data_IF_736381392590
#
_entry.id   IF_736381392590
#
_cell.length_a   1.000
_cell.length_b   1.000
_cell.length_c   1.000
_cell.angle_alpha   90.00
_cell.angle_beta   90.00
_cell.angle_gamma   90.00
#
_symmetry.space_group_name_H-M   'P 1'
#
loop_
_entity.id
_entity.type
_entity.pdbx_description
1 polymer ?
#
# COMPACT_ATOMS: atom_id res chain seq x y z
N UNK A 1 -24.71 -21.41 -16.18
CA UNK A 1 -25.53 -21.24 -15.18
C UNK A 1 -27.06 -21.58 -14.80
N UNK A 2 -27.79 -21.01 -15.58
CA UNK A 2 -29.13 -21.72 -15.19
C UNK A 2 -29.70 -23.40 -15.28
N UNK A 3 -28.52 -24.38 -16.16
CA UNK A 3 -29.24 -25.43 -16.03
C UNK A 3 -28.58 -26.00 -15.02
N UNK A 4 -27.20 -25.45 -14.66
CA UNK A 4 -26.33 -26.00 -13.41
C UNK A 4 -27.16 -25.82 -12.14
N UNK A 5 -28.13 -24.24 -12.01
CA UNK A 5 -29.04 -24.63 -10.72
C UNK A 5 -30.11 -25.10 -11.39
N UNK A 6 -30.47 -25.70 -12.00
CA UNK A 6 -31.87 -26.60 -12.19
C UNK A 6 -31.47 -28.19 -11.31
N UNK A 7 -30.25 -28.50 -12.11
CA UNK A 7 -29.68 -29.66 -11.51
C UNK A 7 -29.53 -29.58 -10.54
N UNK A 8 -28.52 -28.87 -9.41
CA UNK A 8 -28.64 -28.42 -8.61
C UNK A 8 -29.79 -28.63 -7.26
N UNK A 9 -30.80 -27.72 -7.80
CA UNK A 9 -32.11 -27.48 -6.85
C UNK A 9 -33.06 -29.21 -7.04
N UNK A 10 -32.78 -30.07 -7.65
CA UNK A 10 -33.26 -31.23 -7.68
C UNK A 10 -32.56 -32.38 -6.91
N UNK A 11 -31.52 -31.84 -6.28
CA UNK A 11 -30.30 -32.61 -5.37
C UNK A 11 -30.52 -32.11 -3.97
N UNK A 12 -30.63 -30.86 -4.15
CA UNK A 12 -30.25 -29.85 -3.04
C UNK A 12 -30.78 -28.84 -3.21
N UNK A 13 -32.56 -28.01 -2.63
CA UNK A 13 -32.86 -26.87 -2.68
C UNK A 13 -32.03 -26.09 -2.47
N UNK A 14 -31.20 -25.92 -0.60
CA UNK A 14 -30.56 -24.93 -0.25
C UNK A 14 -29.67 -24.50 -0.89
N UNK A 15 -28.60 -25.59 -2.13
CA UNK A 15 -27.57 -25.10 -2.74
C UNK A 15 -27.81 -24.88 -4.00
N UNK A 16 -28.94 -24.99 -4.77
CA UNK A 16 -30.06 -24.48 -5.37
C UNK A 16 -30.44 -22.85 -5.25
N UNK A 17 -30.62 -22.79 -4.28
CA UNK A 17 -31.36 -21.06 -3.89
C UNK A 17 -29.98 -20.31 -3.86
N UNK A 18 -28.35 -20.57 -3.28
CA UNK A 18 -27.35 -19.97 -2.81
C UNK A 18 -27.17 -19.23 -4.30
N UNK A 19 -27.14 -20.81 -5.80
CA UNK A 19 -26.52 -20.17 -6.84
C UNK A 19 -27.27 -19.34 -7.57
N UNK A 20 -28.92 -19.38 -7.22
CA UNK A 20 -29.66 -18.15 -7.90
C UNK A 20 -29.49 -16.93 -7.36
N UNK A 21 -28.95 -16.74 -6.22
CA UNK A 21 -28.15 -15.19 -5.28
C UNK A 21 -27.35 -14.88 -5.67
N UNK A 22 -26.13 -16.05 -5.62
CA UNK A 22 -24.87 -15.81 -6.64
C UNK A 22 -24.85 -14.75 -8.02
N UNK A 23 -25.82 -15.44 -9.06
CA UNK A 23 -26.16 -15.54 -10.18
C UNK A 23 -27.34 -13.95 -10.40
N UNK A 24 -27.72 -13.84 -8.79
CA UNK A 24 -28.60 -12.44 -9.08
C UNK A 24 -27.87 -11.41 -8.55
N UNK A 25 -26.90 -11.60 -7.38
CA UNK A 25 -25.71 -9.98 -6.93
C UNK A 25 -25.00 -10.05 -8.42
N UNK A 26 -24.62 -10.89 -9.25
CA UNK A 26 -23.47 -10.42 -10.05
C UNK A 26 -23.86 -9.82 -11.55
N UNK A 27 -25.19 -10.12 -11.66
CA UNK A 27 -25.96 -9.66 -12.83
C UNK A 27 -26.23 -7.93 -12.14
N UNK A 28 -26.56 -7.89 -10.67
CA UNK A 28 -26.60 -6.04 -10.21
C UNK A 28 -25.04 -5.62 -9.97
N UNK A 29 -23.84 -6.34 -10.18
CA UNK A 29 -22.92 -5.79 -9.83
C UNK A 29 -22.47 -5.17 -11.29
N UNK A 30 -22.48 -6.93 -12.40
CA UNK A 30 -22.90 -5.84 -13.89
C UNK A 30 -23.01 -4.73 -14.49
N UNK A 31 -24.52 -4.90 -13.77
CA UNK A 31 -25.66 -3.72 -14.64
C UNK A 31 -24.91 -2.48 -14.07
N UNK A 32 -24.40 -2.34 -12.93
CA UNK A 32 -23.94 -1.09 -12.06
C UNK A 32 -24.88 -0.31 -11.01
N UNK A 33 -25.57 -1.45 -10.37
CA UNK A 33 -27.21 -1.06 -9.96
C UNK A 33 -26.85 -0.38 -8.59
N UNK A 34 -27.44 0.69 -8.31
CA UNK A 34 -27.04 1.49 -7.10
C UNK A 34 -26.91 0.63 -5.86
N UNK A 35 -26.76 1.56 -4.84
CA UNK A 35 -26.84 0.84 -3.44
C UNK A 35 -28.11 0.84 -2.40
N UNK A 36 -28.95 1.34 -3.08
CA UNK A 36 -30.38 1.01 -2.63
C UNK A 36 -31.04 -0.43 -3.23
N UNK A 37 -30.55 -0.69 -4.69
CA UNK A 37 -31.03 -1.74 -5.11
C UNK A 37 -30.77 -3.05 -4.59
N UNK A 38 -28.94 -2.80 -4.37
CA UNK A 38 -28.22 -4.26 -3.66
C UNK A 38 -28.89 -4.59 -2.07
N UNK A 39 -29.37 -3.82 -1.51
CA UNK A 39 -30.04 -3.91 0.11
C UNK A 39 -31.49 -4.51 -0.34
N UNK A 40 -31.82 -3.97 -1.65
CA UNK A 40 -33.35 -4.33 -1.83
C UNK A 40 -33.69 -5.71 -2.44
N UNK A 41 -32.22 -6.13 -2.82
CA UNK A 41 -32.14 -7.72 -3.29
C UNK A 41 -31.93 -8.26 -2.26
N UNK A 42 -30.89 -7.64 -1.34
CA UNK A 42 -31.16 -8.55 0.02
C UNK A 42 -32.48 -8.82 0.72
N UNK A 43 -33.07 -8.11 0.89
CA UNK A 43 -34.14 -7.79 1.65
C UNK A 43 -35.33 -8.91 0.51
N UNK A 44 -35.09 -8.48 -0.32
CA UNK A 44 -36.27 -9.74 -1.50
C UNK A 44 -35.89 -11.31 -1.17
N UNK A 45 -34.84 -11.20 -1.35
CA UNK A 45 -34.28 -13.16 -1.38
C UNK A 45 -33.67 -13.05 -0.04
N UNK A 46 -33.94 -12.48 1.09
CA UNK A 46 -33.75 -13.17 2.64
C UNK A 46 -35.38 -13.32 3.01
N UNK A 47 -36.47 -12.29 2.28
CA UNK A 47 -37.73 -12.03 2.73
C UNK A 47 -37.80 -11.79 4.26
N UNK A 48 -37.05 -10.83 4.43
CA UNK A 48 -36.75 -9.64 5.56
C UNK A 48 -36.80 -8.61 5.48
N UNK A 49 -36.84 -7.72 6.30
CA UNK A 49 -35.89 -6.66 6.16
C UNK A 49 -34.44 -6.64 5.90
N UNK A 50 -34.02 -5.90 5.24
CA UNK A 50 -32.41 -6.10 5.14
C UNK A 50 -31.80 -4.21 5.08
N UNK A 51 -30.93 -4.20 6.24
CA UNK A 51 -30.48 -2.97 6.46
C UNK A 51 -28.74 -2.58 6.76
N UNK A 52 -28.26 -1.52 5.65
CA UNK A 52 -26.97 -1.07 5.38
C UNK A 52 -27.07 -0.48 6.41
N UNK A 53 -25.72 -0.29 6.96
CA UNK A 53 -25.31 1.03 8.22
C UNK A 53 -23.93 0.75 7.97
N UNK A 54 -23.34 1.49 7.45
CA UNK A 54 -21.57 1.80 7.43
C UNK A 54 -21.37 3.52 8.21
N UNK A 55 -21.03 3.38 9.49
CA UNK A 55 -21.24 4.92 10.11
C UNK A 55 -20.10 5.54 9.49
N UNK A 56 -18.49 5.43 8.83
CA UNK A 56 -17.94 5.73 8.42
C UNK A 56 -17.99 6.40 7.20
N UNK A 57 -18.82 5.90 6.21
CA UNK A 57 -19.54 6.82 5.28
C UNK A 57 -20.37 7.30 5.15
N UNK A 58 -21.36 7.77 6.35
CA UNK A 58 -22.34 7.90 6.45
C UNK A 58 -23.65 7.29 5.86
N UNK A 59 -23.47 6.45 5.70
CA UNK A 59 -24.60 5.47 4.60
C UNK A 59 -25.52 4.93 5.57
N UNK A 60 -26.88 5.05 5.65
CA UNK A 60 -27.79 4.26 6.18
C UNK A 60 -29.00 4.12 5.01
N UNK A 61 -29.05 3.11 4.94
CA UNK A 61 -30.68 2.39 3.85
C UNK A 61 -31.27 1.28 4.70
N UNK A 62 -32.32 1.28 4.77
CA UNK A 62 -33.42 0.35 5.12
C UNK A 62 -34.14 -0.09 3.91
N UNK A 63 -34.74 -1.43 3.90
CA UNK A 63 -35.43 -1.45 2.99
C UNK A 63 -36.38 -3.17 3.40
N UNK A 64 -37.25 -2.90 3.25
CA UNK A 64 -38.39 -4.21 3.63
C UNK A 64 -38.51 -4.90 2.44
N UNK A 65 -39.07 -6.53 3.15
CA UNK A 65 -39.19 -7.10 2.50
C UNK A 65 -40.50 -7.06 0.56
N UNK A 66 -40.97 -5.89 0.97
CA UNK A 66 -41.93 -5.64 -0.41
C UNK A 66 -41.06 -4.93 -1.25
N UNK A 67 -39.69 -4.32 -0.90
CA UNK A 67 -38.63 -3.79 -1.77
C UNK A 67 -38.82 -2.35 -1.19
N UNK A 68 -39.42 -1.64 -0.24
CA UNK A 68 -40.07 -0.43 0.00
C UNK A 68 -38.99 -0.06 1.02
N UNK A 69 -38.37 1.21 0.55
CA UNK A 69 -37.46 1.95 1.30
C UNK A 69 -38.15 2.64 2.83
N UNK A 70 -37.48 2.20 4.01
CA UNK A 70 -38.24 2.52 4.87
C UNK A 70 -36.76 2.97 6.17
N UNK A 71 -36.17 4.23 6.10
CA UNK A 71 -35.72 4.51 6.91
C UNK A 71 -35.85 4.69 8.55
N UNK A 72 -34.75 4.42 8.90
CA UNK A 72 -35.03 4.25 11.07
C UNK A 72 -33.82 4.85 11.34
N UNK A 73 -33.91 5.14 12.68
CA UNK A 73 -32.59 5.96 13.69
C UNK A 73 -32.47 4.71 14.48
N UNK A 74 -32.97 3.79 14.51
CA UNK A 74 -33.29 3.19 15.64
C UNK A 74 -31.80 2.25 15.33
N UNK A 75 -30.96 1.53 16.34
CA UNK A 75 -29.61 0.42 16.43
C UNK A 75 -30.10 -0.76 15.63
N UNK A 76 -29.31 -1.02 15.02
CA UNK A 76 -29.39 -2.84 14.30
C UNK A 76 -29.19 -3.31 15.48
N UNK A 77 -30.04 -4.56 16.36
CA UNK A 77 -29.93 -5.55 17.27
C UNK A 77 -28.76 -6.37 16.80
N UNK A 78 -27.97 -6.39 17.31
CA UNK A 78 -26.14 -7.16 17.37
C UNK A 78 -26.51 -8.97 17.32
N UNK A 79 -28.06 -9.33 17.07
CA UNK A 79 -28.51 -10.64 17.41
C UNK A 79 -28.52 -11.40 16.11
N UNK A 80 -28.95 -10.23 14.82
CA UNK A 80 -29.51 -10.35 13.57
C UNK A 80 -28.03 -10.66 12.72
N UNK A 81 -28.60 -11.66 11.59
CA UNK A 81 -27.17 -11.99 10.79
C UNK A 81 -27.08 -11.17 10.35
N UNK A 82 -25.90 -10.94 10.05
CA UNK A 82 -24.89 -10.12 9.80
C UNK A 82 -23.56 -10.03 8.98
N UNK A 83 -22.83 -8.91 8.14
CA UNK A 83 -21.39 -8.98 7.61
C UNK A 83 -21.44 -8.09 7.26
N UNK A 84 -19.77 -7.77 7.79
CA UNK A 84 -18.85 -6.58 7.54
C UNK A 84 -18.86 -6.81 5.76
N UNK A 85 -18.48 -5.26 5.49
CA UNK A 85 -18.08 -4.61 4.42
C UNK A 85 -16.87 -4.61 3.96
N UNK A 86 -16.04 -5.05 4.60
CA UNK A 86 -14.18 -5.03 4.81
C UNK A 86 -13.81 -6.05 5.12
N UNK A 87 -12.92 -7.19 5.16
CA UNK A 87 -12.31 -8.36 6.10
C UNK A 87 -11.72 -7.20 7.10
N UNK A 88 -11.66 -7.91 8.08
CA UNK A 88 -11.88 -7.38 10.08
C UNK A 88 -12.93 -6.02 10.14
N UNK A 89 -13.79 -5.93 9.20
CA UNK A 89 -14.80 -4.90 9.77
C UNK A 89 -15.76 -5.15 10.75
N UNK A 90 -16.78 -3.89 11.17
CA UNK A 90 -17.69 -4.17 12.07
C UNK A 90 -18.62 -4.30 10.82
N UNK A 91 -19.38 -5.13 11.50
CA UNK A 91 -20.86 -5.64 11.03
C UNK A 91 -21.44 -4.37 10.30
N UNK A 92 -22.14 -4.42 8.76
CA UNK A 92 -22.54 -3.10 8.47
C UNK A 92 -24.03 -3.59 7.59
N UNK A 93 -23.91 -4.75 7.52
CA UNK A 93 -25.13 -5.01 6.60
C UNK A 93 -25.54 -6.15 7.97
N UNK A 94 -27.42 -5.72 7.87
CA UNK A 94 -27.89 -6.50 8.70
C UNK A 94 -29.25 -7.25 7.93
N UNK A 95 -29.63 -8.66 8.36
CA UNK A 95 -30.95 -8.67 8.12
C UNK A 95 -31.83 -9.04 9.49
N UNK A 96 -33.31 -8.06 9.44
CA UNK A 96 -33.99 -7.78 10.63
C UNK A 96 -34.91 -9.37 11.02
N UNK A 97 -33.79 -10.22 11.26
CA UNK A 97 -34.15 -11.45 11.86
C UNK A 97 -34.23 -12.61 13.05
N UNK A 98 -34.89 -12.07 14.36
CA UNK A 98 -34.33 -12.51 15.17
C UNK A 98 -35.38 -14.11 15.29
N UNK A 99 -34.38 -15.10 15.82
CA UNK A 99 -34.69 -16.47 16.05
C UNK A 99 -34.32 -17.68 15.00
N UNK A 100 -34.02 -17.78 13.60
CA UNK A 100 -33.76 -19.27 13.50
C UNK A 100 -33.01 -19.20 13.16
N UNK A 101 -32.13 -20.56 13.38
CA UNK A 101 -30.36 -21.02 13.26
C UNK A 101 -29.72 -20.40 11.72
N UNK A 102 -28.49 -20.47 11.72
CA UNK A 102 -27.75 -20.07 10.29
C UNK A 102 -28.29 -20.99 9.19
N UNK A 103 -28.85 -19.99 8.52
CA UNK A 103 -29.78 -20.31 6.69
C UNK A 103 -28.32 -20.32 6.30
N UNK A 104 -28.43 -21.37 5.65
CA UNK A 104 -26.99 -21.13 4.29
C UNK A 104 -27.35 -20.00 3.60
N UNK A 105 -28.21 -19.85 2.67
CA UNK A 105 -28.97 -18.86 2.55
C UNK A 105 -28.64 -17.54 2.69
N UNK A 106 -29.33 -17.21 3.58
CA UNK A 106 -28.95 -16.06 4.32
C UNK A 106 -27.32 -15.37 4.41
N UNK A 107 -26.55 -16.50 4.77
CA UNK A 107 -25.34 -16.29 4.52
C UNK A 107 -24.72 -15.95 2.84
N UNK A 108 -24.88 -16.85 1.97
CA UNK A 108 -24.81 -16.22 0.57
C UNK A 108 -25.50 -15.13 0.26
N UNK A 109 -26.36 -14.78 0.61
CA UNK A 109 -27.19 -13.18 0.82
C UNK A 109 -26.51 -12.19 0.95
N UNK A 110 -26.28 -11.98 2.37
CA UNK A 110 -25.61 -11.34 3.34
C UNK A 110 -23.38 -11.06 2.65
N UNK A 111 -23.05 -12.52 2.60
CA UNK A 111 -21.43 -11.92 1.87
C UNK A 111 -21.82 -11.60 0.28
N UNK A 112 -22.49 -12.19 -0.40
CA UNK A 112 -22.46 -11.40 -1.70
C UNK A 112 -23.10 -10.13 -1.83
N UNK A 113 -23.91 -9.84 -1.39
CA UNK A 113 -24.59 -8.15 -1.50
C UNK A 113 -23.68 -7.57 -0.42
N UNK A 114 -22.56 -8.03 0.47
CA UNK A 114 -21.72 -7.54 1.24
C UNK A 114 -20.52 -7.27 -0.13
N UNK A 115 -20.26 -8.06 -0.81
CA UNK A 115 -19.14 -7.90 -1.79
C UNK A 115 -19.67 -6.74 -2.96
N UNK A 116 -20.96 -7.18 -3.18
CA UNK A 116 -21.34 -6.04 -4.22
C UNK A 116 -21.47 -4.73 -3.77
N UNK A 117 -22.07 -4.49 -2.36
CA UNK A 117 -22.19 -3.08 -1.95
C UNK A 117 -20.63 -2.45 -1.56
N UNK A 118 -19.19 -3.12 -1.12
CA UNK A 118 -18.14 -2.90 -0.73
C UNK A 118 -17.95 -2.63 -2.70
N UNK A 119 -17.89 -3.15 -3.31
CA UNK A 119 -17.47 -2.27 -4.95
C UNK A 119 -18.62 -1.36 -5.43
N UNK A 120 -19.45 -0.87 -4.92
CA UNK A 120 -20.48 0.51 -5.26
C UNK A 120 -19.76 1.15 -4.35
N UNK A 121 -19.68 1.16 -3.26
CA UNK A 121 -19.25 2.51 -2.31
C UNK A 121 -17.92 2.64 -2.33
N UNK A 122 -16.46 1.39 -2.88
CA UNK A 122 -15.05 1.86 -3.43
C UNK A 122 -15.42 3.17 -4.56
N UNK A 123 -16.35 2.53 -5.73
CA UNK A 123 -16.41 2.88 -6.70
C UNK A 123 -16.72 4.61 -6.56
N UNK A 124 -18.10 4.97 -6.22
CA UNK A 124 -18.84 6.38 -5.67
C UNK A 124 -18.36 6.86 -5.09
N UNK A 125 -17.62 6.69 -3.82
CA UNK A 125 -17.16 7.24 -2.69
C UNK A 125 -15.74 7.28 -2.27
N UNK A 126 -15.24 6.63 -3.02
CA UNK A 126 -13.34 6.03 -2.35
C UNK A 126 -13.45 5.28 -0.92
N UNK A 127 -12.39 5.27 -0.53
CA UNK A 127 -12.43 4.40 0.69
C UNK A 127 -12.14 5.55 1.45
N UNK A 128 -13.64 6.54 2.13
CA UNK A 128 -13.51 7.28 2.82
C UNK A 128 -12.56 7.11 4.42
N UNK A 129 -11.86 8.15 4.30
CA UNK A 129 -10.45 8.20 5.37
C UNK A 129 -11.09 7.45 6.37
N UNK A 130 -10.80 6.62 7.26
CA UNK A 130 -11.01 6.44 8.96
C UNK A 130 -10.71 7.41 9.90
N UNK A 131 -9.96 8.94 9.05
CA UNK A 131 -10.44 9.86 10.18
C UNK A 131 -9.70 11.17 8.67
N UNK A 132 -10.43 12.21 9.34
CA UNK A 132 -10.27 13.80 8.50
C UNK A 132 -8.60 13.62 8.15
N UNK A 133 -7.69 12.81 9.19
CA UNK A 133 -6.37 13.40 9.42
C UNK A 133 -5.78 12.22 8.21
N UNK A 134 -6.39 11.35 8.06
CA UNK A 134 -5.80 11.03 6.46
C UNK A 134 -6.17 10.88 4.82
N UNK A 135 -7.16 12.02 4.69
CA UNK A 135 -7.61 12.01 3.57
C UNK A 135 -6.63 12.49 2.40
N UNK A 136 -6.71 11.21 1.42
CA UNK A 136 -5.91 11.28 -0.04
C UNK A 136 -5.78 12.99 -0.75
N UNK A 137 -7.08 13.30 -0.53
CA UNK A 137 -7.36 14.56 -1.21
C UNK A 137 -6.87 15.59 -0.80
N UNK A 138 -6.50 15.12 1.01
CA UNK A 138 -5.98 16.91 1.46
C UNK A 138 -4.31 16.74 1.41
N UNK A 139 -3.81 15.49 1.45
CA UNK A 139 -2.77 15.07 1.59
C UNK A 139 -2.28 15.51 0.18
N UNK A 140 -2.74 14.89 -0.81
CA UNK A 140 -2.10 15.38 -2.50
C UNK A 140 -2.39 17.29 -2.57
N UNK A 141 -3.46 17.94 -2.00
CA UNK A 141 -3.29 19.10 -1.98
C UNK A 141 -2.48 19.71 -0.98
N UNK A 142 -2.13 19.34 0.03
CA UNK A 142 -0.97 19.68 0.93
C UNK A 142 0.62 19.35 -0.41
N UNK A 143 0.77 18.28 -0.87
CA UNK A 143 2.05 17.81 -1.21
C UNK A 143 2.22 18.66 -2.77
N UNK A 144 0.74 19.19 -3.70
CA UNK A 144 0.96 19.67 -4.63
C UNK A 144 1.41 21.50 -4.56
N UNK A 145 2.84 21.87 -5.67
CA UNK A 145 3.72 22.82 -5.43
C UNK A 145 2.78 24.12 -6.20
N UNK A 146 2.36 23.41 -6.96
CA UNK A 146 0.87 24.19 -8.19
C UNK A 146 -0.73 24.57 -7.04
N UNK A 147 -0.70 24.14 -6.00
CA UNK A 147 -1.82 24.19 -5.36
C UNK A 147 -2.10 25.57 -4.56
N UNK A 148 -2.52 26.39 -4.60
CA UNK A 148 -2.24 27.93 -4.27
C UNK A 148 -2.04 27.33 -2.56
N UNK A 149 -1.48 28.70 -1.66
CA UNK A 149 -1.10 28.36 -0.42
C UNK A 149 -2.23 28.20 0.57
N UNK A 150 -3.08 29.06 0.22
CA UNK A 150 -4.45 29.12 1.42
C UNK A 150 -4.56 28.04 1.00
N UNK A 151 -4.86 27.05 0.09
CA UNK A 151 -5.73 25.50 0.19
C UNK A 151 -4.71 24.67 0.57
N UNK A 152 -2.69 24.76 0.21
CA UNK A 152 -2.61 23.67 1.49
C UNK A 152 -2.41 23.96 2.95
N UNK A 153 -2.51 25.81 3.58
CA UNK A 153 -2.63 25.66 4.64
C UNK A 153 -4.16 24.85 5.30
N UNK A 154 -5.51 25.61 4.57
CA UNK A 154 -6.28 24.48 4.99
C UNK A 154 -6.72 23.01 5.48
N UNK A 155 -6.03 22.16 3.91
CA UNK A 155 -5.28 20.88 3.63
C UNK A 155 -4.58 20.51 5.21
N UNK A 156 -3.55 21.18 5.73
CA UNK A 156 -3.00 20.95 6.41
C UNK A 156 -3.59 21.07 7.83
N UNK A 157 -4.21 21.90 8.28
CA UNK A 157 -5.08 22.30 9.15
C UNK A 157 -6.10 21.07 9.51
N UNK A 158 -6.71 20.63 8.80
CA UNK A 158 -7.44 19.69 8.76
C UNK A 158 -7.25 18.34 8.70
N UNK A 159 -5.79 17.79 8.46
CA UNK A 159 -4.70 17.06 8.48
C UNK A 159 -4.24 17.41 9.76
N UNK A 160 -4.78 18.11 10.52
CA UNK A 160 -4.29 18.12 12.27
C UNK A 160 -2.49 18.67 12.70
N UNK A 161 -2.38 19.32 11.61
CA UNK A 161 -0.81 20.06 11.71
C UNK A 161 -1.45 21.68 12.32
N UNK A 162 -0.68 21.83 12.95
CA UNK A 162 -0.38 23.33 13.56
C UNK A 162 0.00 24.27 13.14
N UNK A 163 -0.26 24.84 11.85
CA UNK A 163 -0.02 26.01 10.63
C UNK A 163 0.14 27.07 11.57
N UNK A 164 -0.29 27.67 12.67
CA UNK A 164 -0.56 28.88 13.22
C UNK A 164 1.46 28.56 14.11
N UNK A 165 2.11 27.31 14.37
CA UNK A 165 3.24 27.09 15.38
C UNK A 165 4.12 27.32 13.81
N UNK A 166 4.92 28.69 13.82
CA UNK A 166 6.49 28.42 12.90
C UNK A 166 7.26 27.21 13.24
N UNK A 167 7.27 26.56 14.60
CA UNK A 167 7.81 25.79 14.79
C UNK A 167 7.58 24.05 14.45
N UNK A 168 5.92 24.05 13.79
CA UNK A 168 5.62 23.16 14.13
C UNK A 168 6.67 22.68 12.31
N UNK A 169 6.59 21.24 12.48
CA UNK A 169 7.88 20.68 10.98
C UNK A 169 6.67 19.42 10.64
N UNK A 170 6.98 19.28 9.83
CA UNK A 170 6.78 17.50 8.96
C UNK A 170 7.28 17.37 7.88
N UNK A 171 7.53 15.65 8.02
CA UNK A 171 7.66 15.30 6.62
C UNK A 171 6.97 14.46 5.82
N UNK A 172 7.16 14.17 4.49
CA UNK A 172 6.62 13.33 3.58
C UNK A 172 7.37 11.87 3.33
N UNK A 173 6.34 11.14 3.21
CA UNK A 173 6.40 9.57 2.94
C UNK A 173 6.15 9.06 1.98
N UNK A 174 7.03 8.63 1.06
CA UNK A 174 6.71 8.15 -0.16
C UNK A 174 6.96 6.17 -0.21
N UNK A 175 5.58 5.32 -0.12
CA UNK A 175 5.80 4.36 -0.04
C UNK A 175 5.65 3.74 -1.79
N UNK A 176 6.08 2.75 -2.06
CA UNK A 176 6.42 2.06 -3.23
C UNK A 176 4.84 2.01 -3.46
N UNK A 177 3.95 1.03 -2.97
CA UNK A 177 2.75 0.64 -3.23
C UNK A 177 1.40 1.06 -2.53
N UNK A 178 1.71 2.01 -1.98
CA UNK A 178 0.81 2.88 -0.83
C UNK A 178 0.93 4.63 -1.03
N UNK A 179 -0.27 5.00 -0.87
CA UNK A 179 -0.65 6.45 -0.81
C UNK A 179 0.15 7.26 0.10
N UNK A 180 0.39 8.31 -0.75
CA UNK A 180 1.85 9.87 0.04
C UNK A 180 1.15 10.12 1.41
N UNK A 181 1.83 9.76 2.77
CA UNK A 181 1.76 9.85 4.08
C UNK A 181 2.24 11.45 4.46
N UNK A 182 1.80 11.83 5.60
CA UNK A 182 2.63 12.80 6.36
C UNK A 182 2.80 12.81 7.78
N UNK A 183 3.77 12.53 8.29
CA UNK A 183 4.00 12.59 9.66
C UNK A 183 4.35 14.09 10.21
N UNK A 184 3.71 14.47 11.19
CA UNK A 184 4.41 15.30 12.16
C UNK A 184 6.06 15.21 12.72
N UNK A 185 6.92 15.83 12.54
CA UNK A 185 8.09 15.70 13.11
C UNK A 185 9.12 16.98 13.93
N UNK A 186 9.73 16.63 15.23
CA UNK A 186 10.17 17.86 15.46
C UNK A 186 11.88 17.76 14.92
N UNK A 187 12.23 19.18 15.15
CA UNK A 187 13.44 19.46 14.35
C UNK A 187 14.91 18.70 14.69
N UNK A 188 15.26 17.93 14.10
CA UNK A 188 16.55 16.42 14.84
C UNK A 188 16.04 15.36 15.10
N UNK A 189 14.92 15.43 15.31
CA UNK A 189 14.31 14.17 15.21
C UNK A 189 13.52 12.74 14.39
N UNK A 190 14.39 11.86 14.23
CA UNK A 190 13.88 10.67 13.31
C UNK A 190 13.20 10.36 13.91
N UNK A 191 11.97 9.52 12.62
CA UNK A 191 11.05 8.90 12.99
C UNK A 191 11.27 7.35 13.64
N UNK A 192 10.74 6.92 14.81
CA UNK A 192 10.96 5.46 15.41
C UNK A 192 10.53 4.03 13.88
N UNK A 193 11.40 3.62 13.84
CA UNK A 193 11.03 2.53 12.51
C UNK A 193 9.67 1.89 12.82
N UNK A 194 9.19 1.53 13.84
CA UNK A 194 7.98 0.97 14.60
C UNK A 194 7.09 2.32 13.96
N UNK A 195 7.18 3.50 13.81
CA UNK A 195 6.21 4.59 13.25
C UNK A 195 5.98 4.09 11.76
N UNK A 196 6.56 3.78 11.12
CA UNK A 196 7.03 3.53 9.37
C UNK A 196 6.39 2.70 9.10
N UNK A 197 5.87 3.19 7.67
CA UNK A 197 5.30 1.80 7.10
C UNK A 197 6.28 0.38 7.03
N UNK A 198 5.74 -1.15 7.45
CA UNK A 198 6.29 -1.76 6.57
C UNK A 198 6.59 -1.55 4.70
N UNK A 199 7.73 -1.76 4.72
CA UNK A 199 8.36 -2.10 2.99
C UNK A 199 9.12 -1.27 1.91
N UNK A 200 9.15 -0.79 1.11
CA UNK A 200 9.92 0.35 0.50
C UNK A 200 9.31 1.40 0.84
N UNK A 201 10.41 2.39 1.46
CA UNK A 201 9.66 3.95 2.08
C UNK A 201 10.82 4.54 1.51
N UNK A 202 10.96 6.03 1.09
CA UNK A 202 11.49 6.99 1.15
C UNK A 202 10.94 8.25 1.72
N UNK A 203 11.80 8.77 2.84
CA UNK A 203 11.39 9.31 3.97
C UNK A 203 12.25 11.00 3.46
N UNK A 204 11.23 11.96 3.93
CA UNK A 204 11.57 13.55 3.03
C UNK A 204 12.36 14.40 4.40
N UNK A 205 12.97 14.88 4.32
CA UNK A 205 13.38 16.12 5.43
C UNK A 205 12.14 16.59 5.97
N UNK A 206 12.10 17.03 7.65
CA UNK A 206 11.81 17.49 8.25
C UNK A 206 11.46 19.12 7.42
N UNK A 207 10.61 19.72 7.31
CA UNK A 207 10.19 21.05 6.99
C UNK A 207 9.03 21.86 7.24
N UNK A 208 8.86 22.97 7.36
CA UNK A 208 7.34 23.78 7.62
C UNK A 208 7.08 22.80 6.66
N UNK A 209 5.41 23.55 7.18
CA UNK A 209 4.07 22.52 6.52
C UNK A 209 4.38 23.21 5.23
N UNK A 210 4.18 24.70 4.89
CA UNK A 210 4.34 24.84 3.24
C UNK A 210 5.35 24.38 1.93
N UNK A 211 6.84 23.66 3.05
CA UNK A 211 7.60 23.72 2.50
C UNK A 211 7.24 21.81 1.93
N UNK A 212 6.19 21.14 2.55
CA UNK A 212 5.93 19.66 2.61
C UNK A 212 6.05 19.08 1.32
N UNK A 213 6.12 19.87 -0.72
CA UNK A 213 6.45 19.64 -1.69
C UNK A 213 7.34 19.31 -2.32
N UNK A 214 8.71 19.76 -1.32
CA UNK A 214 10.07 20.03 -1.50
C UNK A 214 10.79 18.92 -0.05
N UNK A 215 9.84 18.30 0.80
CA UNK A 215 10.12 17.12 1.27
C UNK A 215 9.21 15.75 0.60
N UNK A 216 8.33 16.42 -0.36
CA UNK A 216 7.73 15.14 -0.80
C UNK A 216 8.44 14.74 -1.69
N UNK A 217 9.13 15.37 -3.10
CA UNK A 217 10.30 15.54 -4.24
C UNK A 217 11.41 14.85 -3.29
N UNK A 218 11.79 14.51 -2.45
CA UNK A 218 13.12 14.50 -1.75
C UNK A 218 12.32 12.76 -1.52
N UNK A 219 11.38 13.03 -0.60
CA UNK A 219 11.15 11.61 -0.49
C UNK A 219 10.67 10.26 -1.35
N UNK A 220 10.26 10.97 -2.53
CA UNK A 220 10.08 10.00 -4.15
C UNK A 220 11.67 9.88 -4.51
N UNK A 221 12.39 10.63 -4.73
CA UNK A 221 14.03 10.65 -4.68
C UNK A 221 14.49 9.44 -3.85
N UNK A 222 14.16 9.60 -2.73
CA UNK A 222 14.87 8.60 -1.67
C UNK A 222 14.22 7.14 -1.88
N UNK A 223 13.01 7.26 -2.05
CA UNK A 223 11.79 6.01 -2.46
C UNK A 223 13.12 5.03 -3.69
N UNK A 224 13.32 5.75 -4.51
CA UNK A 224 14.46 5.19 -5.83
C UNK A 224 15.54 4.63 -5.26
N UNK A 225 16.09 4.67 -4.24
CA UNK A 225 17.46 3.85 -3.30
C UNK A 225 16.75 2.89 -2.63
N UNK A 226 15.52 2.75 -2.26
CA UNK A 226 15.65 1.52 -1.57
C UNK A 226 15.38 0.34 -2.13
N UNK A 227 15.86 -0.68 -1.58
CA UNK A 227 15.73 -1.98 -1.62
C UNK A 227 14.79 -3.11 -1.26
N UNK A 228 14.12 -4.26 -1.87
CA UNK A 228 13.81 -5.32 -0.99
C UNK A 228 14.50 -6.18 -0.30
N UNK A 229 15.47 -5.55 0.14
CA UNK A 229 16.40 -6.52 1.44
C UNK A 229 16.52 -7.99 0.98
N UNK A 230 16.18 -8.52 -0.23
CA UNK A 230 16.68 -9.91 -0.28
C UNK A 230 18.03 -10.07 -1.42
N UNK A 231 18.41 -10.92 -1.44
CA UNK A 231 19.78 -11.54 -2.08
C UNK A 231 20.55 -10.79 -3.62
N UNK A 232 18.94 -10.81 -4.12
CA UNK A 232 18.64 -10.28 -5.59
C UNK A 232 18.23 -9.11 -5.45
N UNK A 233 17.79 -8.29 -4.99
CA UNK A 233 17.94 -6.69 -4.19
C UNK A 233 18.46 -6.23 -2.78
N UNK A 234 19.75 -6.54 -2.72
CA UNK A 234 20.21 -6.15 -0.98
C UNK A 234 20.21 -4.59 -1.25
N UNK A 235 20.16 -4.19 -0.02
CA UNK A 235 19.80 -2.62 0.90
C UNK A 235 18.79 -2.24 1.61
N UNK A 236 18.70 -1.29 2.18
CA UNK A 236 17.88 -1.03 3.02
C UNK A 236 16.52 -0.60 2.13
N UNK A 237 15.56 -1.31 3.08
CA UNK A 237 13.73 -1.00 2.89
C UNK A 237 13.59 0.40 2.90
N UNK A 238 14.11 1.19 3.96
CA UNK A 238 14.15 2.58 4.30
C UNK A 238 14.72 3.27 4.23
N UNK A 239 14.70 4.33 3.24
CA UNK A 239 15.86 5.52 3.14
C UNK A 239 15.20 7.00 3.45
N UNK A 240 16.19 7.31 3.92
CA UNK A 240 16.41 9.31 4.20
C UNK A 240 16.49 10.25 3.64
N UNK A 241 16.09 10.62 2.46
CA UNK A 241 16.79 11.54 1.88
C UNK A 241 17.57 12.32 2.51
N UNK A 242 17.63 12.68 3.74
CA UNK A 242 18.63 13.85 4.79
C UNK A 242 19.92 12.69 4.67
N UNK A 243 20.13 11.80 4.33
CA UNK A 243 21.12 10.76 4.48
C UNK A 243 21.97 10.49 3.23
N UNK A 244 21.31 10.80 1.51
CA UNK A 244 21.57 10.51 0.69
C UNK A 244 22.57 11.98 0.45
N UNK A 245 23.00 13.18 0.99
CA UNK A 245 23.72 14.08 0.20
C UNK A 245 23.56 14.15 -0.94
N UNK A 246 25.02 14.01 -1.83
CA UNK A 246 24.98 14.43 -3.00
C UNK A 246 24.47 13.67 -3.61
N UNK A 247 24.46 12.06 -3.60
CA UNK A 247 24.12 10.99 -4.05
C UNK A 247 23.11 11.01 -4.59
N UNK A 248 21.97 11.93 -3.94
CA UNK A 248 20.51 11.77 -4.48
C UNK A 248 20.70 12.72 -5.86
N UNK A 249 21.48 13.49 -6.38
CA UNK A 249 22.04 13.89 -7.79
C UNK A 249 22.14 13.05 -9.00
N UNK A 250 22.11 11.66 -8.45
CA UNK A 250 21.97 10.56 -9.19
C UNK A 250 21.11 10.10 -9.91
N UNK A 251 19.67 10.50 -9.11
CA UNK A 251 18.39 10.12 -9.50
C UNK A 251 17.88 10.97 -10.36
N UNK A 252 18.27 12.21 -10.78
CA UNK A 252 18.03 13.27 -11.50
C UNK A 252 18.65 12.79 -12.88
N UNK A 253 19.67 12.25 -12.88
CA UNK A 253 20.31 12.24 -14.61
C UNK A 253 20.10 10.58 -14.64
N UNK A 254 19.92 9.61 -13.73
CA UNK A 254 19.58 8.28 -13.73
C UNK A 254 17.89 7.97 -14.38
N UNK A 255 17.44 7.98 -15.64
CA UNK A 255 15.59 7.52 -15.35
C UNK A 255 15.85 5.72 -15.65
N UNK A 256 15.14 5.61 -15.08
CA UNK A 256 14.29 4.54 -15.30
C UNK A 256 14.33 3.63 -16.86
N UNK A 257 14.79 2.89 -16.93
CA UNK A 257 14.94 1.93 -18.73
C UNK A 257 16.02 3.19 -19.28
N UNK A 258 16.79 3.70 -18.45
CA UNK A 258 18.08 4.07 -19.61
C UNK A 258 19.26 3.29 -19.44
N UNK A 259 19.55 3.20 -20.79
CA UNK A 259 20.79 2.48 -21.06
C UNK A 259 21.94 2.66 -19.50
N UNK A 260 21.89 1.20 -18.99
CA UNK A 260 22.93 1.48 -17.96
C UNK A 260 24.29 1.90 -18.29
N UNK A 261 25.37 2.30 -17.72
CA UNK A 261 26.68 2.76 -17.70
C UNK A 261 27.41 1.15 -17.98
N UNK A 262 29.01 1.32 -18.44
CA UNK A 262 29.50 -0.04 -18.56
C UNK A 262 29.62 -0.66 -17.53
N UNK A 263 30.11 0.17 -16.26
CA UNK A 263 30.16 -0.77 -15.01
C UNK A 263 28.96 -1.13 -14.42
N UNK A 264 27.71 -0.95 -14.67
CA UNK A 264 26.51 -1.67 -14.42
C UNK A 264 26.31 -2.61 -15.04
N UNK A 265 27.02 -2.31 -16.08
CA UNK A 265 26.73 -3.69 -17.70
C UNK A 265 28.08 -4.94 -16.72
N UNK A 266 29.10 -4.66 -16.59
CA UNK A 266 29.98 -5.73 -15.98
C UNK A 266 29.44 -6.00 -14.55
N UNK A 267 28.86 -5.53 -13.81
CA UNK A 267 28.06 -5.68 -12.25
C UNK A 267 27.05 -6.58 -12.77
N UNK A 268 26.15 -6.13 -13.87
CA UNK A 268 25.02 -7.39 -13.95
C UNK A 268 25.54 -8.61 -14.69
N UNK A 269 26.64 -8.73 -15.74
CA UNK A 269 27.13 -10.00 -15.73
C UNK A 269 27.65 -10.90 -14.79
N UNK A 270 28.19 -10.23 -14.12
CA UNK A 270 28.93 -11.11 -12.79
C UNK A 270 28.04 -11.35 -11.73
N UNK A 271 26.73 -11.04 -11.87
CA UNK A 271 25.94 -11.05 -10.98
C UNK A 271 24.87 -12.23 -11.76
N UNK A 272 24.66 -12.60 -13.06
CA UNK A 272 24.03 -13.15 -13.67
C UNK A 272 24.20 -14.77 -13.30
N UNK A 273 24.85 -15.35 -13.32
CA UNK A 273 25.26 -17.02 -12.95
C UNK A 273 25.89 -16.97 -11.58
N UNK A 274 25.85 -16.27 -10.47
CA UNK A 274 26.52 -15.78 -9.00
C UNK A 274 25.45 -15.87 -8.35
N UNK A 275 24.68 -16.13 -7.97
CA UNK A 275 23.58 -15.70 -6.59
C UNK A 275 24.08 -15.16 -5.19
N UNK A 276 25.37 -15.12 -4.85
CA UNK A 276 26.15 -14.80 -3.63
C UNK A 276 26.40 -13.53 -4.12
N UNK A 277 27.11 -12.96 -5.84
CA UNK A 277 27.61 -11.92 -6.27
C UNK A 277 27.14 -10.73 -5.30
N UNK A 278 25.55 -10.50 -5.60
CA UNK A 278 25.45 -9.05 -5.32
C UNK A 278 25.36 -8.55 -4.45
N UNK A 279 24.77 -9.94 -3.11
CA UNK A 279 24.50 -9.23 -1.70
C UNK A 279 25.90 -9.72 -1.07
N UNK A 280 27.01 -9.78 -1.79
CA UNK A 280 28.81 -9.54 -1.40
C UNK A 280 28.96 -8.37 -1.81
N UNK A 281 29.11 -7.89 -2.82
CA UNK A 281 29.37 -6.84 -3.26
C UNK A 281 28.92 -5.59 -2.40
N UNK A 282 27.50 -5.66 -2.09
CA UNK A 282 26.57 -5.17 -1.52
C UNK A 282 27.25 -4.53 0.11
N UNK A 283 27.43 -5.88 0.49
CA UNK A 283 28.27 -6.22 2.14
C UNK A 283 29.51 -5.50 2.12
N UNK A 284 30.42 -5.45 1.06
CA UNK A 284 31.61 -4.70 0.77
C UNK A 284 31.40 -3.36 0.71
N UNK A 285 30.24 -2.62 -0.26
CA UNK A 285 30.26 -1.43 -0.03
C UNK A 285 29.54 -0.83 0.78
N UNK A 286 28.78 -1.37 1.69
CA UNK A 286 28.09 -0.64 2.73
C UNK A 286 28.57 -1.12 3.98
N UNK A 287 29.99 -1.51 4.51
CA UNK A 287 30.69 -1.92 5.74
C UNK A 287 31.98 -1.18 5.75
N UNK A 288 32.44 -0.64 6.88
CA UNK A 288 33.67 -0.38 6.91
C UNK A 288 34.67 -1.15 7.01
N UNK A 289 34.59 -2.72 7.03
CA UNK A 289 36.04 -3.57 6.70
C UNK A 289 35.31 -4.33 6.41
N UNK A 290 36.56 -5.63 5.60
CA UNK A 290 36.44 -7.21 4.88
C UNK A 290 35.77 -7.72 6.00
N UNK A 291 35.82 -7.89 7.48
CA UNK A 291 35.43 -8.43 8.53
C UNK A 291 33.96 -8.15 8.69
N UNK A 292 33.99 -6.38 8.91
CA UNK A 292 32.21 -6.88 8.89
C UNK A 292 31.42 -7.23 7.91
N UNK A 293 31.41 -7.08 6.43
CA UNK A 293 31.15 -7.48 5.38
C UNK A 293 31.13 -9.33 5.10
N UNK A 294 32.09 -9.94 5.51
CA UNK A 294 31.60 -11.28 5.93
C UNK A 294 30.79 -11.53 6.84
N UNK A 295 31.27 -11.05 8.01
CA UNK A 295 30.25 -11.28 8.96
C UNK A 295 28.58 -11.07 8.59
N UNK A 296 28.17 -9.98 7.48
CA UNK A 296 26.93 -9.34 7.60
C UNK A 296 26.44 -10.25 6.38
N UNK A 297 26.89 -11.15 5.48
CA UNK A 297 27.25 -12.44 4.67
C UNK A 297 27.71 -13.01 5.19
N UNK A 298 27.41 -13.87 6.27
CA UNK A 298 27.31 -14.92 7.47
C UNK A 298 28.82 -15.88 6.35
N UNK A 299 29.80 -15.76 6.17
CA UNK A 299 30.66 -16.26 5.95
C UNK A 299 32.08 -15.93 6.62
N UNK A 300 33.05 -17.18 5.91
CA UNK A 300 34.69 -16.64 6.85
C UNK A 300 35.38 -15.71 6.15
N UNK A 301 36.15 -15.28 6.83
CA UNK A 301 37.04 -13.98 6.04
C UNK A 301 37.53 -14.47 4.72
N UNK A 302 38.28 -15.82 4.67
CA UNK A 302 39.02 -16.56 3.75
C UNK A 302 37.99 -16.86 2.44
N UNK A 303 36.84 -17.12 2.43
CA UNK A 303 35.57 -17.54 1.85
C UNK A 303 35.45 -16.26 1.13
N UNK A 304 35.47 -15.24 1.85
CA UNK A 304 34.75 -13.89 1.31
C UNK A 304 35.72 -13.35 0.36
N UNK A 305 37.49 -13.46 0.68
CA UNK A 305 38.92 -13.20 -0.35
C UNK A 305 38.50 -13.62 -1.82
N UNK A 306 38.42 -14.76 -1.45
CA UNK A 306 38.39 -15.98 -2.64
C UNK A 306 36.71 -15.48 -3.52
N UNK A 307 35.61 -15.03 -3.54
CA UNK A 307 34.54 -14.30 -3.87
C UNK A 307 34.94 -13.54 -4.27
N UNK A 308 35.91 -12.07 -3.37
CA UNK A 308 36.14 -10.96 -4.16
C UNK A 308 37.05 -10.64 -5.25
N UNK A 309 38.08 -12.24 -5.13
CA UNK A 309 39.29 -11.88 -6.32
C UNK A 309 38.52 -12.61 -7.45
N UNK A 310 37.15 -13.55 -7.23
CA UNK A 310 36.68 -14.10 -8.37
C UNK A 310 35.65 -13.09 -9.15
N UNK A 311 34.35 -11.93 -8.30
CA UNK A 311 34.67 -10.41 -8.69
C UNK A 311 35.31 -9.57 -9.44
N UNK A 312 36.66 -9.56 -8.61
CA UNK A 312 37.55 -8.60 -9.18
C UNK A 312 38.02 -9.10 -10.96
N UNK A 313 37.75 -10.45 -10.85
CA UNK A 313 37.97 -10.90 -12.20
C UNK A 313 36.74 -10.84 -13.21
N UNK A 314 35.92 -10.87 -12.80
CA UNK A 314 34.51 -10.54 -13.51
C UNK A 314 34.06 -9.12 -13.78
N UNK A 315 34.57 -8.01 -12.91
CA UNK A 315 34.13 -7.07 -13.08
C UNK A 315 35.48 -6.33 -13.60
N UNK A 316 36.50 -6.82 -13.99
CA UNK A 316 37.79 -5.62 -14.23
C UNK A 316 38.65 -4.11 -13.96
N UNK A 317 38.03 -4.87 -12.34
CA UNK A 317 38.73 -3.36 -11.60
C UNK A 317 38.37 -3.85 -9.57
N UNK A 318 39.45 -3.71 -8.88
CA UNK A 318 39.87 -4.13 -7.78
C UNK A 318 38.54 -3.68 -6.51
N UNK A 319 37.85 -4.34 -6.15
CA UNK A 319 36.74 -3.44 -5.03
C UNK A 319 37.34 -3.52 -4.05
N UNK A 320 38.78 -3.97 -3.53
CA UNK A 320 39.41 -3.58 -2.15
C UNK A 320 39.99 -2.15 -1.72
N UNK A 321 39.83 -1.47 -3.12
CA UNK A 321 40.83 -0.02 -2.94
C UNK A 321 39.87 1.11 -2.54
N UNK A 322 40.22 2.14 -2.55
CA UNK A 322 39.69 2.88 -1.99
C UNK A 322 38.69 3.45 -3.39
N UNK A 323 39.38 3.75 -4.38
CA UNK A 323 38.85 4.57 -5.67
C UNK A 323 37.52 2.84 -6.04
N UNK A 324 38.19 2.03 -6.68
CA UNK A 324 37.31 0.63 -6.96
C UNK A 324 36.16 0.47 -6.03
N UNK A 325 35.86 0.67 -4.59
CA UNK A 325 34.86 0.75 -3.82
C UNK A 325 33.91 1.36 -3.96
N UNK A 326 34.40 2.93 -4.43
CA UNK A 326 33.41 3.96 -4.54
C UNK A 326 32.80 3.80 -5.69
N UNK A 327 33.82 3.57 -6.74
CA UNK A 327 33.27 2.84 -8.15
C UNK A 327 32.15 1.93 -7.86
N UNK A 328 32.55 0.71 -7.64
CA UNK A 328 31.21 0.03 -6.66
C UNK A 328 29.60 0.34 -6.17
N UNK A 329 30.02 1.49 -5.09
CA UNK A 329 29.25 2.41 -4.36
C UNK A 329 28.11 2.59 -5.46
N UNK A 330 28.79 3.50 -6.51
CA UNK A 330 28.58 4.58 -7.64
C UNK A 330 27.39 3.53 -8.76
N UNK A 331 27.94 2.06 -8.68
CA UNK A 331 27.15 1.14 -10.06
C UNK A 331 26.05 0.33 -9.53
N UNK A 332 26.30 0.66 -7.87
CA UNK A 332 25.12 -0.19 -7.41
C UNK A 332 23.76 0.48 -7.18
N UNK A 333 24.09 2.15 -6.69
CA UNK A 333 22.83 3.12 -6.21
C UNK A 333 22.82 3.46 -8.21
N UNK A 334 23.39 3.45 -9.19
CA UNK A 334 22.75 3.81 -10.56
C UNK A 334 22.36 2.63 -11.18
N UNK A 335 22.51 1.02 -10.62
CA UNK A 335 21.97 -0.19 -10.89
C UNK A 335 20.46 0.31 -10.46
N UNK A 336 20.25 0.56 -9.14
CA UNK A 336 18.69 0.35 -8.31
C UNK A 336 18.49 2.11 -8.79
N UNK A 337 18.40 2.79 -9.52
CA UNK A 337 17.93 4.08 -9.86
C UNK A 337 17.71 3.72 -11.72
N UNK A 338 17.56 2.93 -12.31
CA UNK A 338 17.56 1.91 -13.78
C UNK A 338 17.07 1.02 -13.57
N UNK A 339 16.66 0.35 -12.50
CA UNK A 339 15.65 -0.11 -12.41
C UNK A 339 14.19 0.35 -12.46
N UNK A 340 13.20 -0.07 -13.02
CA UNK A 340 11.96 0.42 -12.91
C UNK A 340 11.44 -0.06 -11.31
N UNK A 341 11.15 1.33 -10.75
CA UNK A 341 10.26 0.57 -9.52
C UNK A 341 9.07 0.86 -9.76
N UNK A 342 8.52 -0.70 -10.32
CA UNK A 342 7.29 -1.00 -9.91
C UNK A 342 6.31 -0.77 -9.45
#
# INVERSE_FOLDING_TARGET
MKELAGRLTALDPDAGAAVRVIAYFDRLAESRAGLEALVRGAAVLAGCPARLVDAGRRVRVRVEPDGSRRDTDLPPDTRWPSESLTPDGAAALWLERSGAGPSVVDAVILERAAGAIRLVLDRTRGRAPVSPADDPALVETLLDPTAPERARLLAARRLGLDTADPATRARALASLDGPPRILSAHLGERPADTALPAGRLGVGPAVPVLDLPRSWAAARTALRFTAEGTARDPGPGVVHADDLGGISLLADLVVPGAEPPPDVHALERAVADTPWMLVTLHAVAATASLRAAAAEVNVHHSTLQDRLTHAESLLGWPVRTPQGRLRLQLSLAVRKLAQETG
#
